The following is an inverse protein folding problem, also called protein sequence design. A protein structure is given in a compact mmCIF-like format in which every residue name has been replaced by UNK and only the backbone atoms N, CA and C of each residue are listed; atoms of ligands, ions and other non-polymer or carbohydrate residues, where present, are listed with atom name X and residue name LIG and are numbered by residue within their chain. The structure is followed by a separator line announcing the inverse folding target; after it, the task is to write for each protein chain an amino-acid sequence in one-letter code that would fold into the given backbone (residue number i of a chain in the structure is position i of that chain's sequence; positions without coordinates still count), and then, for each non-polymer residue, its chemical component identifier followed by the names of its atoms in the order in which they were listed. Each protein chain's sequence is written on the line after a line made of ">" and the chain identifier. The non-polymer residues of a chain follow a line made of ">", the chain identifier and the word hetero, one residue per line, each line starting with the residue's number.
data_IF_398270686682
#
_entry.id   IF_398270686682
#
_cell.length_a   1.000
_cell.length_b   1.000
_cell.length_c   1.000
_cell.angle_alpha   90.00
_cell.angle_beta   90.00
_cell.angle_gamma   90.00
#
_symmetry.space_group_name_H-M   'P 1'
#
loop_
_entity.id
_entity.type
_entity.pdbx_description
1 polymer ?
#
# COMPACT_ATOMS: atom_id res chain seq x y z
N UNK A 1 10.96 -14.66 25.24
CA UNK A 1 10.10 -14.54 24.00
C UNK A 1 11.29 -13.89 23.08
N UNK A 2 11.67 -12.95 23.01
CA UNK A 2 12.61 -12.55 22.13
C UNK A 2 14.01 -13.59 21.60
N UNK A 3 14.40 -14.22 22.79
CA UNK A 3 15.92 -14.74 22.82
C UNK A 3 14.75 -16.38 22.36
N UNK A 4 13.93 -16.69 22.40
CA UNK A 4 13.37 -17.92 21.14
C UNK A 4 13.87 -16.87 19.80
N UNK A 5 12.38 -16.35 19.56
CA UNK A 5 12.37 -15.85 18.58
C UNK A 5 13.93 -15.73 17.70
N UNK A 6 15.04 -15.31 18.42
CA UNK A 6 16.26 -15.23 18.14
C UNK A 6 16.37 -16.56 17.81
N UNK A 7 16.29 -17.58 18.41
CA UNK A 7 17.27 -18.64 18.47
C UNK A 7 16.24 -19.97 17.18
N UNK A 8 15.01 -18.93 16.51
CA UNK A 8 14.02 -19.61 15.60
C UNK A 8 14.68 -19.42 14.17
N UNK A 9 15.85 -17.55 14.14
CA UNK A 9 15.60 -17.12 13.41
C UNK A 9 17.68 -17.12 13.07
N UNK A 10 18.19 -17.09 14.18
CA UNK A 10 19.49 -17.19 13.60
C UNK A 10 20.39 -18.22 12.57
N UNK A 11 20.48 -18.09 12.17
CA UNK A 11 21.88 -19.10 11.81
C UNK A 11 22.65 -19.45 12.73
N UNK A 12 23.20 -20.66 12.72
CA UNK A 12 24.45 -21.00 13.51
C UNK A 12 25.52 -19.96 13.29
N UNK A 13 25.88 -19.11 14.67
CA UNK A 13 26.95 -18.07 14.25
C UNK A 13 26.71 -16.83 13.55
N UNK A 14 25.33 -16.85 12.93
CA UNK A 14 24.82 -15.38 12.50
C UNK A 14 25.11 -14.30 13.49
N UNK A 15 24.81 -13.00 12.35
CA UNK A 15 24.65 -11.57 13.04
C UNK A 15 23.39 -11.75 13.50
N UNK A 16 22.65 -10.66 14.55
CA UNK A 16 21.90 -9.98 14.48
C UNK A 16 21.49 -8.43 15.00
N UNK A 17 20.25 -7.98 14.87
CA UNK A 17 20.17 -6.69 15.46
C UNK A 17 18.79 -6.63 16.41
N UNK A 18 19.39 -6.26 17.41
CA UNK A 18 17.72 -5.80 18.10
C UNK A 18 16.85 -4.76 17.57
N UNK A 19 16.23 -4.29 17.40
CA UNK A 19 15.80 -3.18 16.42
C UNK A 19 14.42 -2.46 17.32
N UNK A 20 14.85 -1.93 18.80
CA UNK A 20 13.76 -1.53 19.39
C UNK A 20 13.23 -0.25 19.53
N UNK A 21 11.81 0.04 19.54
CA UNK A 21 10.89 0.97 20.07
C UNK A 21 10.36 1.00 20.83
N UNK A 22 10.04 2.35 21.48
CA UNK A 22 9.25 2.76 23.00
C UNK A 22 8.31 3.75 22.47
N UNK A 23 7.06 3.83 23.18
CA UNK A 23 6.42 4.52 23.21
C UNK A 23 5.81 4.88 24.67
N UNK A 24 5.49 5.66 25.25
CA UNK A 24 5.06 6.25 27.11
C UNK A 24 6.40 6.26 27.53
N UNK A 25 6.21 6.37 28.84
CA UNK A 25 7.06 6.74 29.95
C UNK A 25 7.65 5.19 30.49
N UNK A 26 9.58 5.78 30.65
CA UNK A 26 10.24 4.26 31.13
C UNK A 26 11.05 4.77 31.38
N UNK A 27 11.85 4.29 32.68
CA UNK A 27 12.89 4.15 33.20
C UNK A 27 14.49 3.90 32.51
N UNK A 28 14.01 3.49 31.13
CA UNK A 28 15.15 3.39 30.00
C UNK A 28 14.51 3.84 28.60
N UNK A 29 15.93 3.46 28.14
CA UNK A 29 15.65 3.80 26.70
C UNK A 29 15.44 2.86 25.37
N UNK A 30 15.19 2.97 24.48
CA UNK A 30 15.20 1.55 23.67
C UNK A 30 16.49 1.03 23.30
N UNK A 31 17.54 1.82 23.84
CA UNK A 31 19.40 1.93 23.32
C UNK A 31 19.73 0.42 24.74
N UNK A 32 18.89 0.90 25.72
CA UNK A 32 19.28 0.13 26.58
C UNK A 32 18.66 -1.07 26.92
N UNK A 33 17.28 -1.28 26.24
CA UNK A 33 15.93 -2.10 25.77
C UNK A 33 17.40 -2.64 25.02
N UNK A 34 17.87 -2.49 23.75
CA UNK A 34 17.98 -3.10 22.97
C UNK A 34 19.75 -3.84 23.19
N UNK A 35 20.42 -3.26 23.99
CA UNK A 35 21.83 -3.89 24.93
C UNK A 35 21.25 -5.29 25.82
N UNK A 36 20.22 -4.42 26.59
CA UNK A 36 19.88 -5.49 28.09
C UNK A 36 19.64 -7.07 26.67
N UNK A 37 18.49 -6.97 26.27
CA UNK A 37 18.37 -8.04 25.09
C UNK A 37 19.08 -8.94 24.25
N UNK A 38 20.04 -7.83 23.51
CA UNK A 38 21.12 -8.46 22.91
C UNK A 38 22.30 -9.30 23.80
N UNK A 39 22.14 -8.66 25.01
CA UNK A 39 23.01 -9.79 25.72
C UNK A 39 22.81 -11.22 25.90
N UNK A 40 21.04 -10.97 26.53
CA UNK A 40 20.33 -12.05 26.78
C UNK A 40 20.58 -13.14 25.05
N UNK A 41 20.48 -12.44 24.25
CA UNK A 41 20.67 -13.50 22.78
C UNK A 41 21.91 -14.15 23.06
N UNK A 42 22.96 -13.00 22.90
CA UNK A 42 24.20 -13.77 23.12
C UNK A 42 24.24 -14.33 23.78
N UNK A 43 24.17 -14.70 25.90
CA UNK A 43 23.95 -15.56 26.39
C UNK A 43 24.10 -17.08 26.01
N UNK A 44 22.19 -16.93 25.41
CA UNK A 44 21.88 -18.54 24.87
C UNK A 44 22.56 -18.76 23.41
N UNK A 45 22.67 -18.06 22.64
CA UNK A 45 23.34 -18.68 21.62
C UNK A 45 24.71 -18.10 21.08
N UNK A 46 25.19 -19.01 21.61
CA UNK A 46 27.07 -19.05 21.74
C UNK A 46 27.35 -19.26 19.88
N UNK A 47 28.31 -17.62 20.16
CA UNK A 47 28.50 -17.71 18.75
C UNK A 47 28.25 -16.55 17.81
N UNK A 48 26.97 -15.65 18.13
CA UNK A 48 26.29 -15.13 17.75
C UNK A 48 26.59 -13.61 17.78
N UNK A 49 26.81 -12.75 16.97
CA UNK A 49 27.70 -11.47 16.71
C UNK A 49 26.30 -10.37 17.07
N UNK A 50 26.67 -9.29 17.09
CA UNK A 50 25.61 -8.03 16.68
C UNK A 50 26.44 -7.22 15.64
N UNK A 51 25.44 -7.07 14.63
CA UNK A 51 25.66 -6.22 13.80
C UNK A 51 24.84 -5.00 13.34
N UNK A 52 25.36 -3.89 13.54
CA UNK A 52 23.58 -3.19 13.03
C UNK A 52 23.65 -2.76 11.48
N UNK A 53 24.35 -3.12 10.80
CA UNK A 53 24.12 -2.23 9.48
C UNK A 53 23.36 -3.86 8.57
N UNK A 54 24.10 -4.98 8.76
CA UNK A 54 23.91 -5.69 7.93
C UNK A 54 23.54 -7.18 8.44
N UNK A 55 22.64 -6.87 9.41
CA UNK A 55 22.09 -8.03 10.46
C UNK A 55 21.86 -9.60 9.42
N UNK A 56 22.18 -10.92 9.93
CA UNK A 56 21.50 -11.90 9.31
C UNK A 56 20.52 -12.40 10.04
N UNK A 57 19.83 -11.55 10.99
CA UNK A 57 18.34 -11.91 11.26
C UNK A 57 18.26 -10.36 12.44
N UNK A 58 16.63 -9.56 12.24
CA UNK A 58 16.28 -8.78 12.90
C UNK A 58 15.38 -9.13 13.97
N UNK A 59 15.42 -8.82 15.15
CA UNK A 59 14.10 -8.37 16.26
C UNK A 59 13.59 -7.63 16.68
N UNK A 60 12.44 -7.43 16.47
CA UNK A 60 11.89 -5.96 16.33
C UNK A 60 10.71 -6.04 17.94
N UNK A 61 11.23 -5.10 18.97
CA UNK A 61 11.07 -5.23 19.95
C UNK A 61 9.62 -3.78 20.22
N UNK A 62 8.55 -3.88 20.44
CA UNK A 62 7.88 -2.42 20.49
C UNK A 62 7.16 -2.27 21.99
N UNK A 63 7.43 -1.52 22.79
CA UNK A 63 6.94 -1.20 24.08
C UNK A 63 6.13 -0.46 23.89
N UNK A 64 4.97 -0.09 23.63
CA UNK A 64 3.87 0.65 23.81
C UNK A 64 3.33 0.48 25.72
N UNK A 65 3.51 1.47 26.48
CA UNK A 65 3.08 1.81 28.09
C UNK A 65 3.21 0.42 28.55
N UNK A 66 2.42 -0.02 29.08
CA UNK A 66 2.86 -1.26 29.74
C UNK A 66 2.56 -2.85 28.88
N UNK A 67 2.89 -2.52 27.65
CA UNK A 67 2.77 -4.07 26.96
C UNK A 67 4.08 -3.70 26.04
N UNK A 68 4.52 -5.09 25.41
CA UNK A 68 5.90 -5.24 24.72
C UNK A 68 5.60 -6.52 23.71
N UNK A 69 5.88 -6.21 22.60
CA UNK A 69 5.21 -6.37 21.27
C UNK A 69 6.97 -7.26 20.71
N UNK A 70 6.64 -8.47 20.34
CA UNK A 70 8.32 -8.74 19.63
C UNK A 70 8.08 -9.58 18.33
N UNK A 71 8.65 -9.60 17.21
CA UNK A 71 8.35 -9.90 16.44
C UNK A 71 9.62 -9.80 14.81
N UNK A 72 9.66 -10.38 14.34
CA UNK A 72 10.96 -10.73 13.26
C UNK A 72 10.44 -10.26 11.86
N UNK A 73 9.11 -10.44 11.35
CA UNK A 73 8.86 -10.58 10.13
C UNK A 73 8.24 -8.71 9.91
N UNK A 74 8.32 -7.88 8.70
CA UNK A 74 7.77 -7.19 8.60
C UNK A 74 6.82 -7.12 7.30
N UNK A 75 6.07 -7.91 7.05
CA UNK A 75 4.85 -7.86 5.64
C UNK A 75 4.43 -6.22 5.55
N UNK A 76 5.03 -5.97 4.18
CA UNK A 76 4.73 -4.37 3.41
C UNK A 76 3.30 -4.75 3.22
N UNK A 77 2.40 -3.53 3.63
CA UNK A 77 1.21 -3.35 3.12
C UNK A 77 1.25 -2.57 1.62
N UNK A 78 -0.16 -2.62 1.29
CA UNK A 78 -0.64 -1.73 0.13
C UNK A 78 0.47 -0.17 0.62
N UNK A 79 0.14 0.34 1.25
CA UNK A 79 0.70 1.49 2.18
C UNK A 79 -0.96 2.81 1.77
N UNK A 80 -0.90 3.84 1.66
CA UNK A 80 -1.33 4.81 0.79
C UNK A 80 -2.56 5.32 2.44
N UNK A 81 -3.69 5.83 2.00
CA UNK A 81 -4.47 6.02 3.19
C UNK A 81 -5.94 5.09 3.11
N UNK A 82 -6.76 5.21 4.18
CA UNK A 82 -7.78 4.11 4.52
C UNK A 82 -8.15 4.45 3.31
N UNK A 83 -9.71 3.67 2.96
CA UNK A 83 -10.54 3.23 1.91
C UNK A 83 -11.24 3.84 2.34
N UNK A 84 -12.05 5.22 1.75
CA UNK A 84 -13.18 6.01 1.50
C UNK A 84 -12.85 6.89 2.52
N UNK A 85 -11.83 7.28 3.31
CA UNK A 85 -11.11 8.66 3.56
C UNK A 85 -11.12 10.12 3.28
N UNK A 86 -11.40 10.11 1.88
CA UNK A 86 -11.26 10.47 0.61
C UNK A 86 -12.42 11.10 -0.43
N UNK A 87 -13.66 10.54 0.30
CA UNK A 87 -14.62 10.26 -0.39
C UNK A 87 -14.99 9.54 -1.38
N UNK A 88 -15.65 9.88 -2.24
CA UNK A 88 -16.23 9.19 -3.32
C UNK A 88 -15.91 9.32 -4.93
N UNK A 89 -15.43 8.35 -5.26
CA UNK A 89 -14.46 9.00 -6.64
C UNK A 89 -14.77 8.05 -8.04
N UNK A 90 -15.29 8.45 -9.47
CA UNK A 90 -15.77 7.56 -10.69
C UNK A 90 -14.64 7.59 -11.04
N UNK A 91 -14.00 5.90 -11.75
CA UNK A 91 -12.69 6.22 -12.70
C UNK A 91 -13.62 5.45 -13.93
N UNK A 92 -13.30 6.03 -14.67
CA UNK A 92 -13.75 5.02 -16.30
C UNK A 92 -12.61 4.11 -16.36
N UNK A 93 -12.54 3.44 -16.71
CA UNK A 93 -11.47 1.91 -16.94
C UNK A 93 -11.66 1.36 -17.90
N UNK A 94 -10.94 1.38 -19.03
CA UNK A 94 -10.87 0.75 -20.17
C UNK A 94 -9.33 0.75 -20.75
N UNK A 95 -8.37 1.08 -20.42
CA UNK A 95 -7.26 0.54 -20.48
C UNK A 95 -6.11 0.54 -19.47
N UNK A 96 -4.88 0.30 -19.24
CA UNK A 96 -4.18 -0.33 -18.50
C UNK A 96 -3.77 1.49 -17.74
N UNK A 97 -3.64 2.12 -18.44
CA UNK A 97 -3.33 4.00 -17.74
C UNK A 97 -4.83 3.62 -16.87
N UNK A 98 -5.70 3.88 -17.32
CA UNK A 98 -6.93 3.78 -16.40
C UNK A 98 -6.96 3.05 -15.46
N UNK A 99 -6.74 1.78 -15.38
CA UNK A 99 -7.00 0.94 -14.21
C UNK A 99 -5.77 1.10 -13.43
N UNK A 100 -4.37 1.61 -13.60
CA UNK A 100 -3.70 2.32 -12.69
C UNK A 100 -4.05 3.46 -11.91
N UNK A 101 -4.88 4.67 -12.80
CA UNK A 101 -5.38 5.81 -12.15
C UNK A 101 -6.59 5.37 -11.01
N UNK A 102 -7.23 4.58 -11.23
CA UNK A 102 -8.25 3.97 -10.45
C UNK A 102 -7.86 3.17 -9.33
N UNK A 103 -6.77 2.41 -9.59
CA UNK A 103 -6.08 1.87 -8.41
C UNK A 103 -5.31 3.11 -7.04
N UNK A 104 -4.58 3.87 -8.21
CA UNK A 104 -4.08 5.32 -7.71
C UNK A 104 -5.15 6.10 -6.70
N UNK A 105 -5.91 6.45 -7.49
CA UNK A 105 -7.28 7.22 -6.44
C UNK A 105 -7.64 6.02 -5.19
N UNK A 106 -7.48 4.62 -5.43
CA UNK A 106 -8.05 3.71 -4.06
C UNK A 106 -6.78 3.72 -3.15
N UNK A 107 -6.09 3.75 -3.90
CA UNK A 107 -4.45 4.22 -2.84
C UNK A 107 -4.52 5.63 -2.25
N UNK A 108 -4.94 6.48 -2.43
CA UNK A 108 -5.55 7.84 -2.04
C UNK A 108 -6.93 8.17 -0.93
N UNK A 109 -7.38 6.70 -0.65
CA UNK A 109 -8.28 6.73 0.30
C UNK A 109 -9.43 7.28 -0.39
N UNK A 110 -9.76 7.23 -1.84
CA UNK A 110 -11.06 7.16 -2.56
C UNK A 110 -11.80 5.90 -2.51
N UNK A 111 -13.06 5.85 -2.28
CA UNK A 111 -13.81 4.62 -2.60
C UNK A 111 -14.21 4.83 -4.02
N UNK A 112 -13.55 3.87 -4.67
CA UNK A 112 -13.88 3.83 -6.23
C UNK A 112 -15.30 3.55 -6.85
N UNK A 113 -15.85 3.95 -7.56
CA UNK A 113 -17.24 3.60 -8.38
C UNK A 113 -16.26 3.51 -10.00
N UNK A 114 -16.17 1.83 -10.74
CA UNK A 114 -15.66 1.55 -11.83
C UNK A 114 -17.16 1.82 -12.16
N UNK A 115 -16.78 2.72 -13.80
CA UNK A 115 -17.06 2.33 -15.21
C UNK A 115 -16.50 2.12 -16.24
N UNK A 116 -16.99 0.57 -16.76
CA UNK A 116 -16.12 -0.13 -17.77
C UNK A 116 -16.93 -0.41 -18.76
N UNK A 117 -16.34 -1.17 -20.19
CA UNK A 117 -17.11 -1.44 -20.98
C UNK A 117 -18.08 -2.81 -20.90
N UNK A 118 -18.86 -3.35 -20.62
CA UNK A 118 -19.70 -4.47 -20.61
C UNK A 118 -18.62 -5.55 -21.28
N UNK A 119 -18.54 -6.80 -20.20
CA UNK A 119 -17.80 -7.91 -20.80
C UNK A 119 -16.33 -7.76 -21.04
N UNK A 120 -15.64 -6.89 -20.73
CA UNK A 120 -14.26 -6.29 -20.58
C UNK A 120 -13.39 -7.21 -19.87
N UNK A 121 -13.86 -7.02 -18.67
CA UNK A 121 -13.00 -7.33 -17.58
C UNK A 121 -11.84 -6.66 -17.13
N UNK A 122 -11.77 -5.19 -17.08
CA UNK A 122 -10.84 -4.40 -17.45
C UNK A 122 -10.74 -4.07 -15.81
N UNK A 123 -11.59 -4.13 -15.16
CA UNK A 123 -12.07 -3.68 -13.31
C UNK A 123 -11.65 -5.01 -12.64
N UNK A 124 -11.59 -6.31 -13.28
CA UNK A 124 -11.45 -7.54 -12.03
C UNK A 124 -9.98 -7.26 -11.15
N UNK A 125 -9.22 -6.81 -11.80
CA UNK A 125 -7.69 -6.75 -11.13
C UNK A 125 -8.11 -5.96 -9.84
N UNK A 126 -8.92 -4.69 -9.53
CA UNK A 126 -9.49 -4.00 -8.62
C UNK A 126 -10.39 -4.58 -7.72
N UNK A 127 -11.12 -5.90 -7.86
CA UNK A 127 -11.64 -6.25 -6.98
C UNK A 127 -10.80 -7.11 -5.58
N UNK A 128 -9.51 -7.11 -6.03
CA UNK A 128 -8.47 -7.73 -4.53
C UNK A 128 -8.56 -6.50 -3.74
N UNK A 129 -8.62 -5.14 -4.17
CA UNK A 129 -8.44 -4.10 -3.12
C UNK A 129 -9.51 -3.76 -2.88
N UNK A 130 -10.57 -3.89 -3.34
CA UNK A 130 -12.22 -3.47 -3.05
C UNK A 130 -12.81 -4.77 -3.16
N UNK A 131 -13.35 -5.48 -1.99
CA UNK A 131 -14.27 -6.50 -2.56
C UNK A 131 -15.60 -6.22 -2.82
N UNK A 132 -15.97 -5.02 -2.90
CA UNK A 132 -17.26 -4.48 -3.03
C UNK A 132 -16.82 -3.82 -3.93
N UNK A 133 -15.99 -3.78 -4.77
CA UNK A 133 -15.90 -2.46 -5.90
C UNK A 133 -17.10 -2.82 -6.88
N UNK A 134 -18.24 -1.48 -6.79
CA UNK A 134 -19.15 -0.96 -7.69
C UNK A 134 -18.39 -0.76 -8.89
N UNK A 135 -19.69 -1.64 -10.27
CA UNK A 135 -19.36 -1.67 -11.66
C UNK A 135 -20.22 -0.92 -12.15
N UNK A 136 -19.88 -0.13 -13.01
CA UNK A 136 -21.55 0.62 -14.08
C UNK A 136 -21.43 0.40 -15.68
N UNK A 137 -21.95 0.08 -16.18
CA UNK A 137 -21.30 -0.06 -17.45
C UNK A 137 -21.13 1.28 -18.34
N UNK A 138 -20.49 1.24 -19.32
CA UNK A 138 -19.71 2.26 -19.94
C UNK A 138 -19.63 1.87 -21.34
N UNK A 139 -19.44 3.16 -22.31
CA UNK A 139 -19.83 2.87 -23.83
C UNK A 139 -19.39 4.37 -24.54
N UNK A 140 -19.51 4.47 -25.90
CA UNK A 140 -19.28 5.41 -26.53
C UNK A 140 -20.73 6.66 -26.48
N UNK A 141 -22.06 5.74 -26.14
CA UNK A 141 -22.85 6.64 -25.89
C UNK A 141 -23.50 6.96 -24.57
N UNK A 142 -22.34 6.35 -23.21
CA UNK A 142 -22.57 6.58 -22.04
C UNK A 142 -22.49 8.48 -21.43
N UNK A 143 -23.27 8.81 -21.07
CA UNK A 143 -23.74 10.12 -20.25
C UNK A 143 -22.18 10.04 -19.22
N UNK A 144 -21.17 10.67 -19.29
CA UNK A 144 -19.99 10.57 -18.08
C UNK A 144 -21.00 11.45 -16.66
N UNK A 145 -21.53 12.06 -17.16
CA UNK A 145 -22.12 13.40 -15.99
C UNK A 145 -23.40 12.29 -15.40
N UNK A 146 -24.18 11.98 -16.02
CA UNK A 146 -24.89 11.00 -15.35
C UNK A 146 -24.37 9.49 -13.88
N UNK A 147 -23.09 9.16 -15.01
CA UNK A 147 -22.25 8.07 -13.84
C UNK A 147 -21.95 9.08 -12.69
N UNK A 148 -21.69 10.08 -12.75
CA UNK A 148 -21.27 10.93 -11.57
C UNK A 148 -21.79 11.06 -10.60
N UNK A 149 -23.30 11.65 -11.21
CA UNK A 149 -24.71 11.45 -10.23
C UNK A 149 -24.78 10.17 -9.90
N UNK A 150 -25.09 9.55 -10.50
CA UNK A 150 -25.67 7.81 -9.75
C UNK A 150 -24.75 6.70 -8.78
N UNK A 151 -23.39 7.47 -9.46
CA UNK A 151 -22.15 7.14 -8.27
C UNK A 151 -22.09 7.76 -6.97
N UNK A 152 -22.38 9.22 -7.45
CA UNK A 152 -22.66 9.81 -6.39
C UNK A 152 -21.07 10.37 -5.95
N UNK A 153 -20.46 10.37 -7.36
CA UNK A 153 -18.83 10.68 -6.51
C UNK A 153 -18.43 12.48 -7.17
N UNK A 154 -17.57 12.38 -6.20
CA UNK A 154 -16.93 14.17 -6.05
C UNK A 154 -15.83 14.23 -6.94
N UNK A 155 -15.32 13.54 -7.57
CA UNK A 155 -14.16 13.39 -8.34
C UNK A 155 -14.19 12.53 -9.56
N UNK A 156 -14.15 12.82 -10.83
CA UNK A 156 -13.79 11.65 -11.98
C UNK A 156 -11.94 11.01 -11.90
N UNK A 157 -11.76 10.10 -12.46
CA UNK A 157 -10.72 9.24 -12.42
C UNK A 157 -9.74 8.84 -13.92
N UNK A 158 -8.97 9.53 -14.87
CA UNK A 158 -8.91 8.86 -16.46
C UNK A 158 -8.08 8.66 -16.61
N UNK A 159 -7.62 7.72 -17.84
CA UNK A 159 -6.33 7.37 -17.75
C UNK A 159 -5.61 7.89 -18.45
N UNK A 160 -5.40 8.50 -18.96
CA UNK A 160 -4.45 9.99 -20.36
C UNK A 160 -3.04 9.86 -19.57
N UNK A 161 -2.53 9.69 -21.27
CA UNK A 161 -1.52 9.77 -20.59
C UNK A 161 -0.63 11.28 -21.42
N UNK A 162 0.23 11.29 -21.56
CA UNK A 162 1.04 12.41 -22.16
C UNK A 162 0.56 12.44 -23.41
N UNK A 163 0.18 14.08 -23.80
CA UNK A 163 -0.44 13.94 -25.42
C UNK A 163 -2.05 13.45 -25.42
N UNK A 164 -2.40 12.64 -24.91
CA UNK A 164 -3.93 12.12 -24.98
C UNK A 164 -4.54 13.20 -24.43
N UNK A 165 -4.46 13.72 -23.02
CA UNK A 165 -5.26 14.95 -22.54
C UNK A 165 -5.94 16.13 -23.58
N UNK A 166 -7.49 15.85 -23.88
CA UNK A 166 -8.29 16.78 -24.91
C UNK A 166 -7.39 18.42 -24.19
N UNK A 167 -7.54 19.36 -24.97
CA UNK A 167 -7.23 20.80 -24.44
C UNK A 167 -8.01 20.75 -24.64
N UNK A 168 -9.57 20.88 -24.42
CA UNK A 168 -10.89 20.94 -23.50
C UNK A 168 -11.25 20.21 -22.38
N UNK A 169 -11.83 21.37 -21.42
CA UNK A 169 -11.59 20.48 -20.30
C UNK A 169 -13.61 19.81 -20.28
N UNK A 170 -13.61 18.45 -19.98
CA UNK A 170 -14.85 17.73 -20.16
C UNK A 170 -16.00 18.77 -19.40
N UNK A 171 -17.08 18.83 -19.80
CA UNK A 171 -18.23 19.75 -19.26
C UNK A 171 -19.02 18.45 -18.08
N UNK A 172 -18.03 18.56 -16.67
CA UNK A 172 -18.18 17.81 -15.42
C UNK A 172 -18.41 19.31 -14.18
N UNK A 173 -19.21 18.70 -13.44
CA UNK A 173 -19.22 19.59 -11.95
C UNK A 173 -18.17 19.36 -11.30
N UNK A 174 -17.50 18.01 -11.17
CA UNK A 174 -16.50 17.33 -10.25
C UNK A 174 -15.36 17.63 -11.06
N UNK A 175 -14.24 17.83 -10.03
CA UNK A 175 -13.12 17.46 -10.42
C UNK A 175 -12.19 16.12 -11.43
N UNK A 176 -11.36 16.71 -12.58
CA UNK A 176 -11.34 15.50 -13.63
C UNK A 176 -9.95 15.34 -12.85
N UNK A 177 -9.26 14.32 -12.59
CA UNK A 177 -7.60 13.75 -12.34
C UNK A 177 -7.16 12.91 -13.27
N UNK A 178 -6.36 12.81 -13.60
CA UNK A 178 -5.33 12.11 -14.69
C UNK A 178 -4.56 11.51 -13.60
N UNK A 179 -4.30 10.74 -12.63
CA UNK A 179 -2.80 10.24 -11.94
C UNK A 179 -1.72 9.66 -12.74
N UNK A 180 -2.05 8.76 -14.09
CA UNK A 180 -1.49 8.47 -14.97
C UNK A 180 -0.56 9.27 -16.18
N UNK A 181 -0.60 10.49 -16.18
CA UNK A 181 -0.35 11.73 -17.12
C UNK A 181 0.98 11.53 -17.41
N UNK A 182 1.82 11.45 -16.12
CA UNK A 182 3.21 11.44 -15.67
C UNK A 182 4.32 10.44 -15.44
N UNK A 183 3.70 9.06 -15.73
CA UNK A 183 4.58 7.92 -15.49
C UNK A 183 4.94 7.87 -16.72
N UNK A 184 6.07 7.09 -16.77
CA UNK A 184 6.71 6.20 -18.04
C UNK A 184 6.18 5.02 -18.05
N UNK A 185 6.43 4.14 -19.20
CA UNK A 185 5.63 2.90 -19.26
C UNK A 185 6.48 1.45 -18.72
N UNK A 186 7.35 2.01 -18.18
CA UNK A 186 8.25 0.99 -16.85
C UNK A 186 8.03 1.07 -15.94
N UNK A 187 7.11 2.21 -15.71
CA UNK A 187 6.44 2.29 -13.71
C UNK A 187 5.09 2.18 -14.39
N UNK A 188 4.48 2.67 -15.58
CA UNK A 188 3.07 2.13 -15.24
C UNK A 188 2.95 0.39 -15.85
N UNK A 189 3.82 -0.34 -15.98
CA UNK A 189 3.96 -1.71 -16.19
C UNK A 189 3.96 -2.07 -15.13
N UNK A 190 5.17 -1.75 -13.97
CA UNK A 190 5.56 -2.39 -12.58
C UNK A 190 3.59 -1.89 -11.61
N UNK A 191 3.65 -0.81 -12.13
CA UNK A 191 1.97 -0.74 -11.09
C UNK A 191 0.97 -1.90 -11.54
N UNK A 192 1.08 -2.03 -13.28
CA UNK A 192 -0.41 -2.75 -13.61
C UNK A 192 0.14 -4.25 -13.26
N UNK A 193 1.60 -5.50 -12.68
CA UNK A 193 1.89 -6.22 -12.44
C UNK A 193 1.78 -6.05 -11.25
N UNK A 194 1.75 -5.38 -9.98
CA UNK A 194 1.03 -4.80 -8.45
C UNK A 194 -0.17 -4.99 -8.43
N UNK A 195 -0.79 -4.46 -9.19
CA UNK A 195 -2.77 -4.37 -8.96
C UNK A 195 -2.84 -5.84 -9.67
N UNK A 196 -2.36 -6.67 -10.62
CA UNK A 196 -2.77 -8.20 -11.24
C UNK A 196 -2.43 -8.64 -9.94
N UNK A 197 -1.33 -8.25 -9.04
CA UNK A 197 -0.81 -9.50 -8.16
C UNK A 197 0.17 -9.90 -8.39
N UNK A 198 1.48 -9.70 -8.77
CA UNK A 198 2.59 -9.88 -9.12
C UNK A 198 3.19 -10.06 -7.71
#
# INVERSE_FOLDING_TARGET
>A
VAVRLALDRLPRGGSFAIRARRSGTHPYSSQDLAKALGRRVQDAIPGATVDLDGPAAEIHVEVRENRAYVFADIVDGPGGLPMGSQGRALAVVDSEAALVSAWLAMKRGCRVTVAAPDGSGAHEPLRRWDVHLKVLSWGPDSDLQELVRVSRSEAVFLGARVGEIAPEKPALDVPVFHPAVGLDDARLKGLVDRIRGG
#
